data_IF_862984266554
#
_entry.id   IF_862984266554
#
_cell.length_a   1.000
_cell.length_b   1.000
_cell.length_c   1.000
_cell.angle_alpha   90.00
_cell.angle_beta   90.00
_cell.angle_gamma   90.00
#
_symmetry.space_group_name_H-M   'P 1'
#
loop_
_entity.id
_entity.type
_entity.pdbx_description
1 polymer ?
#
# COMPACT_ATOMS: atom_id res chain seq x y z
N UNK A 1 64.45 11.10 -2.49
CA UNK A 1 65.41 12.22 -2.15
C UNK A 1 65.45 12.20 -0.80
N UNK A 2 65.15 11.55 0.20
CA UNK A 2 65.69 11.69 1.42
C UNK A 2 66.89 10.98 2.48
N UNK A 3 67.40 10.00 1.57
CA UNK A 3 68.42 8.92 2.31
C UNK A 3 70.05 9.10 2.25
N UNK A 4 70.22 10.59 1.34
CA UNK A 4 71.57 10.65 0.57
C UNK A 4 72.90 11.04 1.89
N UNK A 5 72.22 11.35 3.07
CA UNK A 5 73.49 11.73 4.11
C UNK A 5 73.21 10.99 5.38
N UNK A 6 72.49 9.83 5.09
CA UNK A 6 71.97 8.95 6.85
C UNK A 6 72.73 7.44 6.72
N UNK A 7 73.23 7.14 7.96
CA UNK A 7 74.24 5.88 8.17
C UNK A 7 73.02 5.05 8.13
N UNK A 8 73.55 3.97 7.81
CA UNK A 8 72.68 2.57 7.68
C UNK A 8 71.54 2.28 8.92
N UNK A 9 72.12 2.93 10.06
CA UNK A 9 71.79 2.31 11.56
C UNK A 9 70.59 3.75 11.57
N UNK A 10 70.55 4.58 11.45
CA UNK A 10 69.91 5.77 11.10
C UNK A 10 68.58 5.22 10.04
N UNK A 11 68.97 4.62 8.36
CA UNK A 11 67.89 4.59 7.68
C UNK A 11 67.17 3.32 8.34
N UNK A 12 67.80 2.62 9.15
CA UNK A 12 66.71 1.29 10.10
C UNK A 12 65.93 2.17 10.64
N UNK A 13 66.29 3.29 11.64
CA UNK A 13 65.33 3.28 12.74
C UNK A 13 63.90 4.37 11.69
N UNK A 14 64.51 5.09 10.74
CA UNK A 14 63.84 6.39 9.98
C UNK A 14 62.44 5.36 9.19
N UNK A 15 63.27 3.82 8.52
CA UNK A 15 62.07 2.85 8.23
C UNK A 15 61.28 2.11 9.30
N UNK A 16 61.72 2.26 10.53
CA UNK A 16 60.87 0.94 11.96
C UNK A 16 59.54 2.30 12.18
N UNK A 17 60.39 3.40 12.14
CA UNK A 17 59.68 4.94 12.70
C UNK A 17 58.34 4.83 11.81
N UNK A 18 58.51 4.43 10.10
CA UNK A 18 57.67 4.92 9.09
C UNK A 18 56.50 3.86 8.96
N UNK A 19 57.08 2.34 9.12
CA UNK A 19 56.45 1.35 9.41
C UNK A 19 55.71 1.04 10.42
N UNK A 20 55.72 1.30 11.78
CA UNK A 20 54.98 1.80 13.17
C UNK A 20 54.28 2.50 12.90
N UNK A 21 54.46 3.95 12.05
CA UNK A 21 53.35 5.36 11.60
C UNK A 21 52.24 4.47 10.79
N UNK A 22 52.60 3.95 9.63
CA UNK A 22 51.86 3.48 8.55
C UNK A 22 50.88 1.83 9.43
N UNK A 23 51.51 1.48 10.16
CA UNK A 23 50.61 0.37 11.04
C UNK A 23 49.64 1.26 11.96
N UNK A 24 49.86 1.93 12.68
CA UNK A 24 49.33 2.89 13.56
C UNK A 24 48.01 3.64 13.13
N UNK A 25 48.48 4.23 12.15
CA UNK A 25 47.32 4.54 11.08
C UNK A 25 45.98 3.73 10.41
N UNK A 26 46.91 2.80 9.55
CA UNK A 26 45.58 1.95 9.16
C UNK A 26 44.41 1.27 10.30
N UNK A 27 45.56 0.38 11.58
CA UNK A 27 44.57 0.29 12.38
C UNK A 27 43.85 1.47 13.06
N UNK A 28 44.02 2.78 13.26
CA UNK A 28 43.19 3.68 13.51
C UNK A 28 42.11 3.74 12.32
N UNK A 29 42.50 4.29 11.02
CA UNK A 29 41.19 4.43 10.03
C UNK A 29 40.53 2.95 9.96
N UNK A 30 40.57 1.79 10.67
CA UNK A 30 40.17 0.24 10.88
C UNK A 30 38.68 0.43 11.66
N UNK A 31 39.60 0.84 12.87
CA UNK A 31 38.72 1.56 14.16
C UNK A 31 37.54 2.55 13.74
N UNK A 32 37.94 3.81 13.18
CA UNK A 32 36.93 4.54 12.24
C UNK A 32 35.70 3.92 12.05
N UNK A 33 36.36 3.52 10.62
CA UNK A 33 35.20 2.70 10.12
C UNK A 33 34.39 1.62 11.13
N UNK A 34 35.01 0.87 11.37
CA UNK A 34 34.16 -0.12 12.60
C UNK A 34 32.82 0.69 13.80
N UNK A 35 33.60 1.55 14.30
CA UNK A 35 32.81 2.60 14.89
C UNK A 35 31.81 3.58 14.12
N UNK A 36 31.72 3.73 12.65
CA UNK A 36 30.72 4.21 12.22
C UNK A 36 29.93 3.42 11.55
N UNK A 37 30.41 2.15 11.50
CA UNK A 37 29.19 1.03 11.00
C UNK A 37 28.38 0.60 12.33
N UNK A 38 29.39 0.89 13.44
CA UNK A 38 28.10 0.45 14.77
C UNK A 38 27.24 1.29 15.31
N UNK A 39 27.63 2.70 14.68
CA UNK A 39 26.83 3.70 14.87
C UNK A 39 25.51 3.77 14.22
N UNK A 40 25.78 3.70 12.69
CA UNK A 40 24.94 3.14 11.97
C UNK A 40 23.54 2.06 11.85
N UNK A 41 24.37 0.68 12.75
CA UNK A 41 23.54 -0.32 13.00
C UNK A 41 22.57 0.17 14.17
N UNK A 42 23.12 1.10 14.95
CA UNK A 42 22.68 1.28 16.31
C UNK A 42 20.89 2.16 15.79
N UNK A 43 21.14 2.76 15.08
CA UNK A 43 19.64 3.51 14.55
C UNK A 43 19.41 3.08 13.20
N UNK A 44 20.02 2.07 12.48
CA UNK A 44 19.00 1.79 10.86
C UNK A 44 19.28 0.27 11.01
N UNK A 45 18.04 -0.17 10.20
CA UNK A 45 17.91 -1.55 9.82
C UNK A 45 17.72 -2.10 8.39
N UNK A 46 18.39 -2.96 8.06
CA UNK A 46 18.57 -3.33 6.60
C UNK A 46 16.80 -3.55 6.06
N UNK A 47 16.41 -3.01 5.04
CA UNK A 47 15.17 -3.39 4.29
C UNK A 47 14.87 -4.90 4.21
N UNK A 48 15.79 -5.61 4.10
CA UNK A 48 16.10 -7.26 3.82
C UNK A 48 15.69 -7.66 5.46
N UNK A 49 15.86 -6.73 6.83
CA UNK A 49 15.59 -7.23 8.24
C UNK A 49 14.40 -7.09 8.41
N UNK A 50 13.43 -5.97 8.06
CA UNK A 50 12.51 -5.54 8.31
C UNK A 50 11.45 -6.99 7.89
N UNK A 51 10.30 -6.90 8.99
CA UNK A 51 9.70 -7.71 9.36
C UNK A 51 7.79 -7.60 8.24
N UNK A 52 7.25 -8.21 7.85
CA UNK A 52 6.04 -7.63 6.81
C UNK A 52 5.03 -6.72 8.05
N UNK A 53 4.77 -6.81 9.02
CA UNK A 53 4.47 -5.99 9.75
C UNK A 53 4.85 -4.40 10.18
N UNK A 54 6.02 -4.40 9.61
CA UNK A 54 7.08 -2.86 9.60
C UNK A 54 7.18 -2.51 8.36
N UNK A 55 6.72 -3.37 7.22
CA UNK A 55 6.98 -3.08 5.91
C UNK A 55 5.50 -2.25 5.69
N UNK A 56 4.08 -2.89 5.83
CA UNK A 56 3.09 -2.47 6.42
C UNK A 56 2.87 -0.87 6.62
N UNK A 57 4.07 -0.74 7.58
CA UNK A 57 3.36 0.78 8.09
C UNK A 57 4.46 1.81 6.89
N UNK A 58 5.49 1.17 6.15
CA UNK A 58 5.98 2.06 5.52
C UNK A 58 5.79 2.44 3.81
N UNK A 59 4.95 1.91 3.99
CA UNK A 59 4.18 1.86 2.09
C UNK A 59 2.73 2.39 2.75
N UNK A 60 2.62 3.67 1.41
CA UNK A 60 1.63 4.72 1.07
C UNK A 60 1.09 4.63 -0.26
N UNK A 61 0.21 4.31 -0.55
CA UNK A 61 -0.55 4.29 -1.72
C UNK A 61 -1.17 5.75 -1.79
N UNK A 62 -0.59 5.73 -3.12
CA UNK A 62 -1.16 7.77 -3.99
C UNK A 62 -2.69 7.34 -4.08
N UNK A 63 -3.32 8.13 -3.50
CA UNK A 63 -5.24 8.20 -3.98
C UNK A 63 -4.75 9.04 -5.22
N UNK A 64 -4.92 8.06 -6.59
CA UNK A 64 -4.80 8.50 -7.33
C UNK A 64 -6.84 9.25 -7.59
N UNK A 65 -6.61 9.97 -7.79
CA UNK A 65 -8.02 11.10 -8.01
C UNK A 65 -8.45 10.48 -9.57
N UNK A 66 -9.30 9.56 -9.63
CA UNK A 66 -9.94 8.88 -11.03
C UNK A 66 -10.75 7.29 -11.06
N UNK A 67 -10.48 6.38 -9.58
CA UNK A 67 -11.07 5.70 -9.57
C UNK A 67 -12.56 5.97 -8.61
N UNK A 68 -12.78 7.14 -8.17
CA UNK A 68 -13.71 7.15 -7.67
C UNK A 68 -14.87 7.36 -8.53
N UNK A 69 -15.96 6.84 -7.98
CA UNK A 69 -17.58 7.08 -8.96
C UNK A 69 -18.50 7.64 -7.82
N UNK A 70 -19.78 8.54 -8.55
CA UNK A 70 -20.58 9.19 -8.20
C UNK A 70 -22.01 8.97 -8.10
N UNK A 71 -22.77 8.93 -6.62
CA UNK A 71 -23.64 8.84 -6.86
C UNK A 71 -25.01 10.07 -6.46
N UNK A 72 -26.25 10.47 -6.97
CA UNK A 72 -26.74 11.30 -7.17
C UNK A 72 -27.50 10.84 -6.12
N UNK A 73 -28.12 11.60 -5.01
CA UNK A 73 -29.28 11.25 -3.89
C UNK A 73 -29.85 12.73 -2.79
N UNK A 74 -31.12 13.03 -3.45
CA UNK A 74 -31.32 14.57 -2.68
C UNK A 74 -30.82 15.34 -3.25
N UNK A 75 -30.22 15.26 -4.61
CA UNK A 75 -29.42 16.78 -5.10
C UNK A 75 -28.20 16.39 -4.99
N UNK A 76 -27.55 15.94 -4.13
CA UNK A 76 -26.01 15.82 -3.40
C UNK A 76 -25.40 14.74 -4.29
N UNK A 77 -24.34 15.33 -4.81
CA UNK A 77 -23.36 14.00 -5.74
C UNK A 77 -22.38 13.59 -4.44
N UNK A 78 -22.75 11.69 -4.06
CA UNK A 78 -21.57 11.05 -3.48
C UNK A 78 -20.46 10.63 -4.00
N UNK A 79 -19.62 10.76 -3.80
CA UNK A 79 -18.20 10.24 -3.87
C UNK A 79 -17.71 8.87 -2.97
N UNK A 80 -17.72 7.64 -4.03
CA UNK A 80 -17.50 6.72 -3.64
C UNK A 80 -16.42 6.03 -3.92
N UNK A 81 -14.89 5.99 -2.98
CA UNK A 81 -13.65 5.45 -3.39
C UNK A 81 -13.45 4.43 -3.82
N UNK A 82 -14.39 3.23 -3.29
CA UNK A 82 -14.21 1.78 -3.68
C UNK A 82 -14.98 1.38 -4.87
N UNK A 83 -14.60 1.33 -5.75
CA UNK A 83 -15.54 0.39 -7.15
C UNK A 83 -16.46 -0.86 -6.18
N UNK A 84 -16.00 -1.93 -5.39
CA UNK A 84 -16.66 -2.63 -5.27
C UNK A 84 -17.80 -1.88 -4.26
N UNK A 85 -17.35 -1.09 -3.54
CA UNK A 85 -18.53 -0.55 -2.52
C UNK A 85 -19.49 -0.16 -3.61
N UNK A 86 -19.26 0.54 -4.75
CA UNK A 86 -20.39 1.49 -5.45
C UNK A 86 -21.13 0.29 -5.79
N UNK A 87 -20.10 -1.28 -7.09
CA UNK A 87 -21.54 -2.02 -7.03
C UNK A 87 -22.07 -2.93 -6.32
N UNK A 88 -21.72 -3.16 -4.93
CA UNK A 88 -22.75 -3.31 -3.99
C UNK A 88 -23.90 -2.56 -3.48
N UNK A 89 -23.55 -1.41 -3.66
CA UNK A 89 -24.65 -0.10 -3.12
C UNK A 89 -25.88 -0.57 -4.47
N UNK A 90 -24.78 -0.54 -5.67
CA UNK A 90 -26.10 -0.41 -7.46
C UNK A 90 -26.83 -1.77 -7.27
N UNK A 91 -26.82 -2.95 -6.82
CA UNK A 91 -27.55 -3.91 -6.49
C UNK A 91 -28.65 -3.59 -5.37
N UNK A 92 -28.89 -2.42 -4.66
CA UNK A 92 -29.39 -2.23 -3.68
C UNK A 92 -30.87 -1.61 -4.80
N UNK A 93 -32.28 -1.64 -4.06
CA UNK A 93 -33.40 -1.43 -4.88
C UNK A 93 -33.20 0.18 -4.10
N UNK A 94 -33.84 1.04 -5.01
CA UNK A 94 -33.60 2.44 -5.01
C UNK A 94 -34.15 3.24 -3.73
N UNK A 95 -35.32 2.41 -2.71
CA UNK A 95 -35.31 2.97 -1.87
C UNK A 95 -34.03 2.98 -0.96
N UNK A 96 -33.82 1.67 0.16
CA UNK A 96 -32.80 1.10 0.41
C UNK A 96 -31.32 1.90 0.31
N UNK A 97 -31.46 1.77 -1.42
CA UNK A 97 -29.83 3.01 -1.71
C UNK A 97 -29.87 4.15 -0.87
N UNK A 98 -31.53 4.84 -1.25
CA UNK A 98 -30.98 6.32 -0.89
C UNK A 98 -31.31 6.20 0.40
N UNK A 99 -32.11 5.91 1.14
CA UNK A 99 -32.00 5.71 3.26
C UNK A 99 -30.26 5.22 3.53
N UNK A 100 -29.66 4.30 2.32
CA UNK A 100 -28.24 3.79 3.25
C UNK A 100 -26.91 5.60 2.41
N UNK A 101 -27.52 5.89 1.89
CA UNK A 101 -26.22 6.43 1.12
C UNK A 101 -26.77 8.16 1.98
N UNK A 102 -27.74 8.04 2.32
CA UNK A 102 -27.87 9.33 3.31
C UNK A 102 -27.75 8.93 4.99
N UNK A 103 -28.18 7.90 5.25
CA UNK A 103 -27.51 7.60 6.33
C UNK A 103 -25.99 7.52 6.79
N UNK A 104 -25.33 7.29 5.47
CA UNK A 104 -23.81 6.43 6.03
C UNK A 104 -22.74 7.97 5.38
N UNK A 105 -23.15 8.60 4.37
CA UNK A 105 -22.81 9.37 3.42
C UNK A 105 -23.07 11.38 3.60
N UNK A 106 -24.25 10.97 4.27
CA UNK A 106 -24.76 12.35 4.48
C UNK A 106 -25.07 12.74 6.37
N UNK A 107 -24.40 11.61 7.23
CA UNK A 107 -24.52 11.89 8.74
C UNK A 107 -25.96 11.78 9.08
N UNK A 108 -27.41 11.75 8.24
CA UNK A 108 -28.32 11.99 8.70
C UNK A 108 -28.87 10.36 9.45
N UNK A 109 -30.14 11.03 10.74
CA UNK A 109 -30.51 10.23 11.67
C UNK A 109 -31.67 9.43 10.82
N UNK A 110 -32.15 8.41 11.47
CA UNK A 110 -33.31 7.73 10.88
C UNK A 110 -34.60 8.52 10.89
N UNK A 111 -34.29 9.90 11.50
CA UNK A 111 -35.58 10.38 11.85
C UNK A 111 -35.55 12.06 10.72
N UNK A 112 -34.24 11.62 10.84
CA UNK A 112 -34.02 13.14 9.75
C UNK A 112 -34.27 12.51 8.27
N UNK A 113 -34.23 11.84 7.89
CA UNK A 113 -33.92 10.17 6.83
C UNK A 113 -35.96 10.25 6.62
N UNK A 114 -36.28 9.75 7.81
CA UNK A 114 -37.80 9.93 7.42
C UNK A 114 -38.81 11.14 7.45
N UNK A 115 -37.90 12.18 8.12
CA UNK A 115 -39.00 13.41 7.70
C UNK A 115 -38.79 14.07 6.24
N UNK A 116 -37.11 13.62 5.86
CA UNK A 116 -37.06 14.19 4.30
C UNK A 116 -37.77 13.02 3.45
N UNK A 117 -37.94 11.86 3.78
CA UNK A 117 -38.78 10.96 2.45
C UNK A 117 -40.14 11.17 2.70
N UNK A 118 -40.50 12.09 3.94
CA UNK A 118 -41.99 11.68 4.18
C UNK A 118 -42.55 9.76 4.56
N UNK A 119 -41.82 9.75 5.46
CA UNK A 119 -41.75 8.27 5.77
C UNK A 119 -41.43 8.00 7.03
N UNK A 120 -41.95 7.06 8.10
CA UNK A 120 -42.09 6.97 9.23
C UNK A 120 -40.62 6.05 9.60
N UNK A 121 -40.14 6.82 10.57
CA UNK A 121 -39.01 6.34 11.25
C UNK A 121 -38.90 4.49 11.38
N UNK A 122 -40.01 4.20 11.86
CA UNK A 122 -39.80 2.24 11.54
C UNK A 122 -39.52 1.73 10.28
N UNK A 123 -40.17 2.53 9.23
CA UNK A 123 -39.55 2.08 7.42
C UNK A 123 -38.38 2.41 7.49
N UNK A 124 -37.76 3.12 7.77
CA UNK A 124 -36.56 3.93 7.67
C UNK A 124 -35.34 2.73 7.90
N UNK A 125 -35.97 2.10 9.53
CA UNK A 125 -35.30 1.64 9.87
C UNK A 125 -35.11 0.02 9.45
N UNK A 126 -36.36 -0.53 8.98
CA UNK A 126 -36.26 -1.36 8.30
C UNK A 126 -35.73 -1.35 7.07
N UNK A 127 -35.43 -0.92 5.96
CA UNK A 127 -34.54 -0.09 5.14
C UNK A 127 -33.27 -0.40 4.71
N UNK A 128 -33.01 0.67 6.17
CA UNK A 128 -31.46 0.45 6.68
C UNK A 128 -30.88 -0.93 7.48
N UNK A 129 -32.17 -1.93 7.90
CA UNK A 129 -31.30 -2.92 8.57
C UNK A 129 -31.37 -3.71 7.13
N UNK A 130 -32.37 -3.94 6.28
CA UNK A 130 -32.43 -4.97 5.74
C UNK A 130 -31.28 -4.65 4.32
N UNK A 131 -31.16 -3.63 3.97
CA UNK A 131 -29.81 -2.64 3.15
C UNK A 131 -28.24 -3.50 3.70
N UNK A 132 -28.12 -3.73 4.83
CA UNK A 132 -27.03 -3.87 5.53
C UNK A 132 -26.54 -5.12 5.48
N UNK A 133 -27.70 -5.95 5.41
CA UNK A 133 -27.80 -7.41 5.38
C UNK A 133 -27.43 -7.83 4.16
N UNK A 134 -28.23 -6.65 3.04
CA UNK A 134 -27.79 -7.32 2.21
C UNK A 134 -26.13 -6.92 1.38
N UNK A 135 -25.79 -5.80 1.64
CA UNK A 135 -24.77 -5.30 1.13
C UNK A 135 -23.75 -6.44 1.98
N UNK A 136 -23.96 -6.71 3.35
CA UNK A 136 -22.75 -7.91 3.83
C UNK A 136 -22.96 -9.10 3.21
N UNK A 137 -23.73 -9.69 2.69
CA UNK A 137 -23.99 -10.83 2.00
C UNK A 137 -23.56 -10.73 0.67
N UNK A 138 -23.48 -9.28 -0.24
CA UNK A 138 -23.12 -9.14 -1.52
C UNK A 138 -21.37 -9.45 -1.21
N UNK A 139 -20.62 -8.80 -0.21
CA UNK A 139 -19.58 -8.19 0.06
C UNK A 139 -18.79 -9.56 0.15
N UNK A 140 -18.88 -10.56 1.14
CA UNK A 140 -18.67 -11.60 1.60
C UNK A 140 -18.94 -12.67 0.77
N UNK A 141 -19.29 -12.78 0.01
CA UNK A 141 -19.54 -13.49 -1.26
C UNK A 141 -18.53 -13.16 -2.27
N UNK A 142 -18.31 -11.55 -2.96
CA UNK A 142 -17.31 -11.14 -3.80
C UNK A 142 -15.68 -11.40 -3.00
N UNK A 143 -15.62 -11.23 -1.84
CA UNK A 143 -14.31 -11.95 -0.70
C UNK A 143 -14.00 -13.73 -1.04
N UNK A 144 -14.64 -13.96 -1.40
CA UNK A 144 -14.35 -15.65 -1.21
C UNK A 144 -14.35 -15.89 -2.58
N UNK A 145 -14.62 -15.37 -3.38
CA UNK A 145 -14.45 -15.20 -5.24
C UNK A 145 -13.28 -14.93 -5.40
N UNK A 146 -12.60 -14.17 -4.93
CA UNK A 146 -11.42 -13.14 -4.72
C UNK A 146 -10.85 -13.83 -4.38
N UNK A 147 -10.71 -14.31 -3.09
CA UNK A 147 -9.64 -15.33 -2.61
C UNK A 147 -9.56 -16.82 -3.36
N UNK A 148 -10.60 -16.75 -3.73
CA UNK A 148 -9.95 -18.08 -5.21
C UNK A 148 -9.79 -17.76 -6.10
N UNK A 149 -9.62 -16.53 -6.95
CA UNK A 149 -8.99 -16.15 -7.79
C UNK A 149 -7.54 -15.50 -7.72
N UNK A 150 -7.70 -15.59 -6.41
CA UNK A 150 -5.69 -15.49 -6.47
C UNK A 150 -5.40 -16.10 -5.51
N UNK A 151 -5.89 -17.17 -5.18
CA UNK A 151 -5.35 -18.33 -5.18
C UNK A 151 -5.17 -19.35 -6.53
N UNK A 152 -5.48 -19.14 -7.45
CA UNK A 152 -5.53 -19.60 -8.68
C UNK A 152 -4.20 -18.75 -9.45
N UNK A 153 -4.35 -17.02 -9.28
CA UNK A 153 -3.06 -16.53 -10.08
C UNK A 153 -1.90 -16.66 -9.33
N UNK A 154 -1.54 -17.37 -7.89
CA UNK A 154 -0.49 -17.57 -7.44
C UNK A 154 -0.21 -18.68 -7.29
N UNK A 155 -0.83 -19.90 -8.44
CA UNK A 155 -0.11 -21.18 -8.67
C UNK A 155 1.06 -21.17 -9.63
N UNK A 156 2.30 -21.39 -9.05
CA UNK A 156 3.22 -21.48 -10.25
C UNK A 156 3.61 -22.37 -11.13
N UNK A 157 2.79 -23.68 -11.28
CA UNK A 157 2.64 -24.37 -12.10
C UNK A 157 1.40 -24.52 -13.33
N UNK A 158 1.16 -23.72 -13.68
CA UNK A 158 0.44 -23.32 -15.27
C UNK A 158 1.26 -23.13 -16.43
N UNK A 159 1.85 -23.61 -17.28
CA UNK A 159 2.05 -23.10 -18.66
C UNK A 159 1.24 -22.65 -19.65
N UNK A 160 1.58 -22.13 -20.80
CA UNK A 160 1.12 -21.34 -21.62
C UNK A 160 0.13 -20.42 -21.73
N UNK A 161 0.26 -19.33 -21.92
CA UNK A 161 0.04 -18.10 -22.80
C UNK A 161 -1.00 -18.20 -24.14
N UNK A 162 -2.06 -18.62 -24.22
CA UNK A 162 -2.92 -18.48 -25.31
C UNK A 162 -2.81 -16.59 -25.92
N UNK A 163 -1.88 -16.64 -26.40
CA UNK A 163 -2.38 -14.99 -26.84
C UNK A 163 -3.49 -15.07 -27.78
N UNK A 164 -4.47 -13.87 -27.84
CA UNK A 164 -5.80 -13.36 -28.50
C UNK A 164 -5.23 -11.75 -28.30
N UNK A 165 -4.67 -11.31 -28.89
CA UNK A 165 -4.84 -10.06 -29.80
C UNK A 165 -4.61 -10.17 -31.22
N UNK A 166 -5.75 -9.25 -32.06
CA UNK A 166 -5.67 -9.45 -33.52
C UNK A 166 -7.03 -9.85 -33.89
N UNK A 167 -7.83 -9.57 -33.68
CA UNK A 167 -9.03 -9.83 -35.12
C UNK A 167 -9.66 -8.19 -35.05
N UNK A 168 -9.48 -7.29 -34.93
CA UNK A 168 -10.05 -6.00 -35.27
C UNK A 168 -9.26 -5.49 -36.59
N UNK A 169 -9.67 -5.67 -37.77
CA UNK A 169 -9.42 -4.30 -38.72
C UNK A 169 -9.46 -5.36 -40.09
N UNK A 170 -10.37 -5.50 -40.97
CA UNK A 170 -10.48 -5.86 -42.48
C UNK A 170 -11.92 -6.24 -42.21
N UNK A 171 -12.67 -6.12 -42.62
CA UNK A 171 -12.78 -5.42 -44.30
C UNK A 171 -13.94 -4.57 -44.54
N UNK A 172 -13.52 -3.41 -44.45
CA UNK A 172 -14.39 -2.79 -45.56
C UNK A 172 -15.01 -3.18 -46.79
N UNK A 173 -16.61 -3.18 -46.91
CA UNK A 173 -17.42 -3.09 -48.00
C UNK A 173 -18.79 -3.67 -47.88
#
# INVERSE_FOLDING_TARGET
MIFIGLTLKQKEIVQTKFDSYCKRSLKGEARHYFREQNRRKEKEIMFSELKDGQLDKLYSMDKYYGDSTFLKVQGEEIEIESMQIFEAILKLTEKQRTVILMAYFLDMTENEIGECLNLMQSTIHYHKKKSLQLLRKILENQDEQNEKIDSLRNNPRGGKRQSILDQSGASTL
#
